data_IF_287614815603
#
_entry.id   IF_287614815603
#
_cell.length_a   1.000
_cell.length_b   1.000
_cell.length_c   1.000
_cell.angle_alpha   90.00
_cell.angle_beta   90.00
_cell.angle_gamma   90.00
#
_symmetry.space_group_name_H-M   'P 1'
#
loop_
_entity.id
_entity.type
_entity.pdbx_description
1 polymer ?
#
# COMPACT_ATOMS: atom_id res chain seq x y z
N UNK A 1 -13.28 -20.19 -10.85
CA UNK A 1 -12.15 -20.34 -10.97
C UNK A 1 -12.10 -20.60 -9.35
N UNK A 2 -11.44 -21.46 -8.41
CA UNK A 2 -10.68 -21.80 -7.46
C UNK A 2 -10.25 -20.97 -6.75
N UNK A 3 -10.31 -20.42 -5.84
CA UNK A 3 -9.40 -19.51 -4.76
C UNK A 3 -7.74 -20.04 -4.17
N UNK A 4 -6.30 -19.84 -4.66
CA UNK A 4 -5.61 -20.78 -4.36
C UNK A 4 -5.49 -21.38 -2.94
N UNK A 5 -5.21 -23.05 -2.69
CA UNK A 5 -5.07 -23.17 -1.43
C UNK A 5 -4.35 -22.87 0.10
N UNK A 6 -3.16 -22.10 -0.82
CA UNK A 6 -2.11 -21.41 0.06
C UNK A 6 -2.63 -20.31 0.93
N UNK A 7 -3.45 -19.60 0.71
CA UNK A 7 -4.01 -18.30 1.45
C UNK A 7 -4.95 -19.08 2.61
N UNK A 8 -4.69 -18.37 3.59
CA UNK A 8 -5.22 -18.30 5.22
C UNK A 8 -6.66 -18.38 4.78
N UNK A 9 -6.95 -19.45 5.76
CA UNK A 9 -8.83 -19.10 6.35
C UNK A 9 -9.84 -18.13 5.97
N UNK A 10 -8.88 -17.03 6.99
CA UNK A 10 -9.89 -15.72 7.30
C UNK A 10 -9.65 -15.22 6.00
N UNK A 11 -8.54 -14.65 5.16
CA UNK A 11 -8.30 -13.95 3.75
C UNK A 11 -9.81 -14.70 2.86
N UNK A 12 -9.37 -15.92 2.48
CA UNK A 12 -10.19 -16.58 1.97
C UNK A 12 -11.87 -16.36 1.93
N UNK A 13 -12.07 -16.63 3.25
CA UNK A 13 -13.67 -16.38 3.57
C UNK A 13 -13.69 -14.82 3.33
N UNK A 14 -13.42 -13.91 3.27
CA UNK A 14 -13.61 -12.38 3.14
C UNK A 14 -13.57 -12.52 1.37
N UNK A 15 -12.39 -12.83 0.87
CA UNK A 15 -12.42 -12.87 -0.72
C UNK A 15 -13.74 -13.88 -1.26
N UNK A 16 -14.11 -14.64 -0.62
CA UNK A 16 -15.33 -15.65 -1.15
C UNK A 16 -16.45 -14.58 -1.06
N UNK A 17 -16.51 -13.91 0.24
CA UNK A 17 -18.21 -13.01 0.81
C UNK A 17 -17.82 -11.93 -0.68
N UNK A 18 -16.74 -11.37 -0.97
CA UNK A 18 -16.51 -10.32 -1.83
C UNK A 18 -16.64 -10.27 -3.36
N UNK A 19 -16.75 -11.86 -3.39
CA UNK A 19 -16.57 -12.40 -5.07
C UNK A 19 -17.97 -13.16 -5.48
N UNK A 20 -18.96 -13.00 -4.05
CA UNK A 20 -19.94 -13.75 -4.28
C UNK A 20 -21.27 -13.46 -5.49
N UNK A 21 -21.45 -14.05 -6.42
CA UNK A 21 -22.34 -13.99 -7.67
C UNK A 21 -23.53 -12.88 -7.10
N UNK A 22 -24.32 -13.10 -6.28
CA UNK A 22 -25.33 -12.60 -5.99
C UNK A 22 -24.83 -11.18 -5.21
N UNK A 23 -25.51 -10.00 -5.10
CA UNK A 23 -25.05 -8.71 -5.01
C UNK A 23 -24.93 -8.57 -3.65
N UNK A 24 -25.92 -9.06 -3.22
CA UNK A 24 -26.72 -8.98 -1.70
C UNK A 24 -26.13 -10.00 -0.63
N UNK A 25 -25.51 -10.67 -1.32
CA UNK A 25 -24.86 -11.82 -0.51
C UNK A 25 -23.26 -11.14 -0.48
N UNK A 26 -22.74 -9.90 -1.34
CA UNK A 26 -21.10 -9.46 -0.68
C UNK A 26 -21.20 -8.53 0.65
N UNK A 27 -20.15 -7.53 0.83
CA UNK A 27 -20.45 -7.08 1.67
C UNK A 27 -21.30 -5.61 1.62
N UNK A 28 -22.02 -4.85 2.29
CA UNK A 28 -22.90 -4.53 2.18
C UNK A 28 -22.58 -2.82 2.03
N UNK A 29 -21.70 -2.72 2.53
CA UNK A 29 -20.53 -1.57 2.37
C UNK A 29 -19.37 -1.83 2.61
N UNK A 30 -18.92 -0.79 1.92
CA UNK A 30 -17.00 -0.92 2.13
C UNK A 30 -16.49 -0.82 3.65
N UNK A 31 -16.94 -0.33 4.47
CA UNK A 31 -16.95 -0.09 6.11
C UNK A 31 -16.35 -1.59 6.37
N UNK A 32 -17.49 -2.41 6.28
CA UNK A 32 -17.99 -3.74 7.02
C UNK A 32 -16.43 -4.19 6.20
N UNK A 33 -16.01 -4.37 4.99
CA UNK A 33 -15.04 -5.06 4.56
C UNK A 33 -13.40 -4.64 5.13
N UNK A 34 -13.53 -3.08 5.11
CA UNK A 34 -12.67 -2.58 6.01
C UNK A 34 -12.00 -2.76 7.23
N UNK A 35 -12.86 -3.24 7.79
CA UNK A 35 -13.31 -3.62 9.12
C UNK A 35 -12.71 -5.00 9.45
N UNK A 36 -13.31 -6.05 8.49
CA UNK A 36 -12.72 -7.32 8.37
C UNK A 36 -11.61 -7.25 8.26
N UNK A 37 -10.93 -6.81 7.35
CA UNK A 37 -9.77 -6.98 6.77
C UNK A 37 -8.78 -6.23 8.10
N UNK A 38 -9.03 -5.33 8.36
CA UNK A 38 -8.36 -4.79 9.90
C UNK A 38 -8.02 -5.29 10.76
N UNK A 39 -9.47 -6.69 11.10
CA UNK A 39 -9.04 -7.56 12.08
C UNK A 39 -8.15 -8.61 11.81
N UNK A 40 -8.54 -9.05 10.43
CA UNK A 40 -7.98 -10.16 10.04
C UNK A 40 -6.24 -9.65 9.92
N UNK A 41 -5.73 -8.16 9.79
CA UNK A 41 -3.87 -8.68 10.31
C UNK A 41 -4.29 -8.21 11.75
N UNK A 42 -4.73 -7.25 12.27
CA UNK A 42 -4.32 -7.27 13.56
C UNK A 42 -4.97 -7.92 15.20
N UNK A 43 -5.96 -9.05 14.77
CA UNK A 43 -6.65 -9.54 15.85
C UNK A 43 -5.75 -10.34 16.54
N UNK A 44 -4.53 -11.01 15.96
CA UNK A 44 -3.17 -11.65 16.72
C UNK A 44 -2.39 -10.89 17.37
N UNK A 45 -2.28 -9.51 17.19
CA UNK A 45 -1.26 -8.89 18.28
C UNK A 45 -0.96 -7.75 17.31
N UNK A 46 0.25 -6.93 17.20
CA UNK A 46 0.81 -6.29 16.49
C UNK A 46 0.78 -6.70 15.03
N UNK A 47 0.09 -6.37 13.77
CA UNK A 47 0.84 -6.53 12.71
C UNK A 47 1.83 -6.86 11.76
N UNK A 48 2.18 -7.14 10.64
CA UNK A 48 3.66 -6.65 10.25
C UNK A 48 4.21 -5.33 10.56
N UNK A 49 5.08 -5.80 11.11
CA UNK A 49 5.88 -3.69 10.69
C UNK A 49 6.33 -3.54 9.40
N UNK A 50 6.35 -2.15 9.07
CA UNK A 50 7.18 -1.87 8.05
C UNK A 50 8.51 -2.64 7.53
N UNK A 51 9.08 -2.83 8.30
CA UNK A 51 10.54 -3.61 8.84
C UNK A 51 10.53 -5.06 7.78
N UNK A 52 9.27 -5.45 8.22
CA UNK A 52 8.98 -6.77 7.99
C UNK A 52 8.47 -7.20 6.77
N UNK A 53 7.66 -6.33 6.50
CA UNK A 53 6.58 -6.16 5.30
C UNK A 53 7.84 -5.61 3.94
N UNK A 54 9.20 -4.67 4.58
CA UNK A 54 9.99 -4.97 3.82
C UNK A 54 11.19 -5.62 3.37
N UNK A 55 11.44 -6.67 4.19
CA UNK A 55 11.85 -8.07 4.04
C UNK A 55 11.40 -9.09 3.40
N UNK A 56 10.13 -8.96 3.21
CA UNK A 56 9.08 -9.74 2.72
C UNK A 56 9.03 -9.12 1.67
N UNK A 57 8.92 -8.53 0.85
CA UNK A 57 8.82 -7.59 -1.01
C UNK A 57 10.23 -7.90 -0.89
N UNK A 58 11.65 -7.47 -0.60
CA UNK A 58 12.83 -7.80 -0.91
C UNK A 58 13.07 -9.40 -1.59
N UNK A 59 12.46 -10.56 -0.48
CA UNK A 59 12.63 -11.91 -0.83
C UNK A 59 11.74 -11.99 -2.03
N UNK A 60 10.72 -11.35 -2.06
CA UNK A 60 10.13 -12.00 -3.35
C UNK A 60 9.59 -11.26 -4.54
N UNK A 61 10.03 -10.16 -4.30
CA UNK A 61 9.62 -8.76 -5.44
C UNK A 61 11.02 -8.02 -5.51
N UNK A 62 11.88 -8.71 -5.79
CA UNK A 62 13.00 -8.38 -6.03
C UNK A 62 13.42 -7.13 -6.91
N UNK A 63 12.46 -7.42 -8.31
CA UNK A 63 12.72 -6.40 -9.29
C UNK A 63 12.24 -4.48 -8.78
N UNK A 64 11.49 -4.72 -7.92
CA UNK A 64 11.26 -3.59 -7.11
C UNK A 64 11.99 -3.21 -6.34
N UNK A 65 13.37 -3.92 -6.30
CA UNK A 65 14.72 -3.17 -5.34
C UNK A 65 15.74 -3.09 -6.50
N UNK A 66 15.45 -3.30 -7.86
CA UNK A 66 16.54 -3.08 -9.00
C UNK A 66 17.05 -1.66 -8.88
N UNK A 67 16.34 -0.43 -8.67
CA UNK A 67 16.46 1.11 -8.97
C UNK A 67 17.12 1.12 -7.49
N UNK A 68 17.68 0.56 -7.20
CA UNK A 68 18.44 0.58 -6.14
C UNK A 68 20.04 1.06 -6.55
N UNK A 69 20.53 1.05 -8.23
CA UNK A 69 21.65 1.72 -8.33
C UNK A 69 21.31 3.21 -7.98
N UNK A 70 22.53 3.81 -7.43
CA UNK A 70 22.07 5.07 -7.27
C UNK A 70 22.26 5.99 -8.35
N UNK A 71 21.41 6.93 -8.95
CA UNK A 71 21.48 8.03 -9.44
C UNK A 71 22.76 7.95 -10.02
N UNK A 72 22.85 7.80 -11.06
CA UNK A 72 24.79 8.06 -12.29
C UNK A 72 25.16 9.60 -11.41
N UNK A 73 25.87 9.17 -10.50
CA UNK A 73 27.04 10.48 -9.95
C UNK A 73 27.29 11.30 -11.13
N UNK A 74 26.31 12.64 -11.74
CA UNK A 74 27.23 13.57 -12.52
C UNK A 74 28.40 13.83 -12.07
N UNK A 75 29.92 13.77 -12.80
CA UNK A 75 30.90 14.31 -12.68
C UNK A 75 30.92 15.85 -12.43
N UNK A 76 30.90 16.62 -10.79
CA UNK A 76 30.76 17.76 -10.80
C UNK A 76 29.97 18.24 -9.23
N UNK A 77 28.77 17.29 -8.86
CA UNK A 77 27.69 17.48 -7.86
C UNK A 77 28.30 17.56 -7.01
N UNK A 78 29.16 18.42 -6.31
CA UNK A 78 29.55 19.34 -4.88
C UNK A 78 27.96 20.12 -4.93
N UNK A 79 26.98 19.48 -4.26
CA UNK A 79 26.26 20.77 -4.18
C UNK A 79 25.00 20.35 -3.58
N UNK A 80 24.28 20.47 -2.42
CA UNK A 80 22.95 20.14 -2.02
C UNK A 80 22.16 20.70 -3.35
N UNK A 81 21.07 20.23 -3.62
CA UNK A 81 20.29 20.93 -4.57
C UNK A 81 18.70 21.55 -3.58
N UNK A 82 18.94 22.68 -3.66
CA UNK A 82 17.40 23.26 -2.83
C UNK A 82 16.29 23.20 -3.87
N UNK A 83 15.11 23.02 -3.85
CA UNK A 83 13.96 23.42 -4.37
C UNK A 83 13.91 24.45 -4.65
N UNK A 84 13.66 25.57 -5.42
CA UNK A 84 12.69 26.67 -4.79
C UNK A 84 11.66 26.36 -4.66
N UNK A 85 10.80 26.64 -3.82
CA UNK A 85 10.03 27.10 -3.27
C UNK A 85 9.39 28.11 -3.82
N UNK A 86 7.88 28.25 -4.73
CA UNK A 86 7.47 29.14 -5.92
C UNK A 86 6.62 29.84 -4.70
N UNK A 87 6.78 31.12 -4.35
CA UNK A 87 5.93 31.75 -3.54
C UNK A 87 4.44 31.39 -4.07
N UNK A 88 3.63 30.88 -3.37
CA UNK A 88 1.84 30.59 -4.10
C UNK A 88 1.24 31.89 -3.95
N UNK A 89 0.65 32.17 -4.93
CA UNK A 89 0.17 33.42 -5.40
C UNK A 89 -0.74 34.48 -4.60
N UNK A 90 -0.51 36.04 -4.28
CA UNK A 90 -1.64 36.71 -3.85
C UNK A 90 -2.84 36.28 -3.74
N UNK A 91 -3.63 36.38 -2.65
CA UNK A 91 -5.20 36.82 -2.82
C UNK A 91 -4.92 37.46 -1.49
N UNK A 92 -5.44 38.85 -1.93
CA UNK A 92 -6.99 39.39 -1.83
C UNK A 92 -7.20 40.61 -2.05
N UNK A 93 -7.79 41.55 -3.38
CA UNK A 93 -9.03 41.54 -3.29
C UNK A 93 -9.96 42.68 -2.76
N UNK A 94 -10.00 43.44 -3.85
CA UNK A 94 -10.53 45.02 -3.74
C UNK A 94 -11.44 45.33 -2.62
N UNK A 95 -11.64 46.27 -1.96
CA UNK A 95 -12.61 47.11 -1.35
C UNK A 95 -12.13 48.40 -0.84
#
# INVERSE_FOLDING_TARGET
>A
EALDPGLSAPVRAILERMLQRDPEQRYPASDRLAYELEYCIYHQGYGPTVVTLEAYLRKHFSGLYLQDAPPPRLPGAGGTIAIPVEPSGSATGDL
#
